data_IF_195416854795
#
_entry.id   IF_195416854795
#
_cell.length_a   1.000
_cell.length_b   1.000
_cell.length_c   1.000
_cell.angle_alpha   90.00
_cell.angle_beta   90.00
_cell.angle_gamma   90.00
#
_symmetry.space_group_name_H-M   'P 1'
#
loop_
_entity.id
_entity.type
_entity.pdbx_description
1 polymer ?
2 non-polymer ?
3 non-polymer ?
4 water ?
#
# COMPACT_ATOMS: atom_id res chain seq x y z
N UNK A 10 1.39 21.89 -14.33
CA UNK A 10 0.30 21.78 -15.35
C UNK A 10 -1.02 21.62 -14.59
N UNK A 11 -1.69 22.76 -14.51
CA UNK A 11 -3.02 22.91 -13.89
C UNK A 11 -4.07 22.96 -15.00
N UNK A 12 -5.08 22.11 -14.88
CA UNK A 12 -6.19 22.05 -15.84
C UNK A 12 -7.18 23.16 -15.47
N UNK A 13 -7.80 23.73 -16.47
CA UNK A 13 -8.81 24.78 -16.27
C UNK A 13 -9.92 24.25 -15.37
N UNK A 14 -10.36 25.07 -14.46
CA UNK A 14 -11.40 24.74 -13.49
C UNK A 14 -12.73 24.50 -14.21
N UNK A 15 -13.37 23.38 -13.89
CA UNK A 15 -14.66 23.03 -14.47
C UNK A 15 -15.68 24.05 -13.93
N UNK A 16 -16.74 24.24 -14.70
CA UNK A 16 -17.80 25.17 -14.33
C UNK A 16 -18.41 24.91 -12.99
N UNK A 17 -18.58 23.67 -12.59
CA UNK A 17 -19.27 23.39 -11.30
C UNK A 17 -18.42 23.53 -10.07
N UNK A 18 -17.17 23.95 -10.21
CA UNK A 18 -16.24 23.99 -9.02
C UNK A 18 -16.11 25.36 -8.44
N UNK A 19 -16.62 25.54 -7.23
CA UNK A 19 -16.52 26.85 -6.53
C UNK A 19 -15.03 27.15 -6.34
N UNK A 20 -14.63 28.37 -6.71
CA UNK A 20 -13.20 28.69 -6.68
C UNK A 20 -12.56 28.64 -5.32
N UNK A 21 -13.38 28.68 -4.27
CA UNK A 21 -12.97 28.67 -2.89
C UNK A 21 -12.65 27.24 -2.43
N UNK A 22 -13.02 26.28 -3.29
CA UNK A 22 -12.72 24.88 -2.92
C UNK A 22 -11.46 24.43 -3.64
N UNK A 23 -10.84 25.28 -4.38
CA UNK A 23 -9.62 24.89 -5.11
C UNK A 23 -8.43 24.85 -4.10
N UNK A 24 -7.66 23.81 -4.28
CA UNK A 24 -6.41 23.63 -3.46
C UNK A 24 -5.56 22.70 -4.36
N UNK A 25 -4.57 23.29 -5.00
CA UNK A 25 -3.76 22.56 -5.94
C UNK A 25 -2.71 21.67 -5.27
N UNK A 26 -3.11 20.50 -4.89
CA UNK A 26 -2.31 19.42 -4.38
C UNK A 26 -1.96 18.45 -5.53
N UNK A 27 -0.67 18.19 -5.66
CA UNK A 27 -0.17 17.20 -6.59
C UNK A 27 0.24 15.94 -5.82
N UNK A 28 -0.61 14.92 -5.88
CA UNK A 28 -0.47 13.66 -5.24
C UNK A 28 0.87 12.98 -5.60
N UNK A 29 1.46 13.29 -6.71
CA UNK A 29 2.70 12.72 -7.19
C UNK A 29 3.89 13.56 -6.79
N UNK A 30 3.62 14.77 -6.35
CA UNK A 30 4.73 15.67 -5.97
C UNK A 30 4.22 16.78 -5.08
N UNK A 31 3.83 16.37 -3.89
CA UNK A 31 3.32 17.33 -2.89
C UNK A 31 4.50 18.22 -2.48
N UNK A 32 4.10 19.38 -1.98
CA UNK A 32 4.98 20.44 -1.62
C UNK A 32 6.11 20.21 -0.68
N UNK A 33 5.93 19.88 0.56
CA UNK A 33 7.17 19.75 1.41
C UNK A 33 7.48 18.29 1.60
N UNK A 34 7.76 17.67 0.46
CA UNK A 34 8.08 16.22 0.45
C UNK A 34 9.30 16.02 1.34
N UNK A 35 10.14 17.04 1.35
CA UNK A 35 11.35 17.05 2.19
C UNK A 35 11.04 16.64 3.64
N UNK A 36 9.97 17.16 4.20
CA UNK A 36 9.56 16.90 5.58
C UNK A 36 9.11 15.48 5.86
N UNK A 37 8.88 14.69 4.82
CA UNK A 37 8.25 13.37 4.97
C UNK A 37 6.97 13.30 4.13
N UNK A 38 6.64 12.07 3.69
CA UNK A 38 5.43 11.87 2.85
C UNK A 38 4.14 12.11 3.59
N UNK A 39 3.87 11.51 4.71
CA UNK A 39 2.73 11.72 5.54
C UNK A 39 2.64 13.19 5.95
N UNK A 40 3.75 13.83 6.33
CA UNK A 40 3.72 15.28 6.63
C UNK A 40 3.30 16.10 5.44
N UNK A 41 3.71 15.74 4.22
CA UNK A 41 3.43 16.40 2.99
C UNK A 41 1.95 16.40 2.68
N UNK A 42 1.32 15.26 2.78
CA UNK A 42 -0.11 15.05 2.64
C UNK A 42 -0.93 15.69 3.73
N UNK A 43 -0.45 15.63 4.99
CA UNK A 43 -1.18 16.24 6.11
C UNK A 43 -1.43 17.72 5.98
N UNK A 44 -0.81 18.44 5.09
CA UNK A 44 -1.08 19.82 4.82
C UNK A 44 -2.59 20.01 4.40
N UNK A 45 -3.19 18.97 3.90
CA UNK A 45 -4.58 18.95 3.50
C UNK A 45 -5.47 19.08 4.71
N UNK A 46 -4.91 18.80 5.91
CA UNK A 46 -5.75 18.82 7.11
C UNK A 46 -5.52 20.02 8.00
N UNK A 47 -4.83 20.98 7.51
CA UNK A 47 -4.63 22.27 8.23
C UNK A 47 -5.97 23.00 8.18
N UNK A 48 -6.21 23.83 9.18
CA UNK A 48 -7.37 24.71 9.32
C UNK A 48 -7.76 25.46 8.06
N UNK A 49 -6.90 25.82 7.17
CA UNK A 49 -7.21 26.60 5.98
C UNK A 49 -7.78 25.74 4.81
N UNK A 50 -7.84 24.43 5.03
CA UNK A 50 -8.31 23.57 3.93
C UNK A 50 -9.71 23.05 4.25
N UNK A 51 -10.62 23.29 3.31
CA UNK A 51 -12.00 22.77 3.43
C UNK A 51 -11.86 21.21 3.36
N UNK A 52 -12.86 20.55 3.83
CA UNK A 52 -12.97 19.11 3.97
C UNK A 52 -12.88 18.37 2.66
N UNK A 53 -13.37 19.03 1.65
CA UNK A 53 -13.40 18.52 0.29
C UNK A 53 -12.90 19.61 -0.61
N UNK A 54 -11.85 19.35 -1.31
CA UNK A 54 -11.23 20.34 -2.17
C UNK A 54 -11.12 19.75 -3.57
N UNK A 55 -10.90 20.63 -4.50
CA UNK A 55 -10.69 20.28 -5.89
C UNK A 55 -9.24 20.67 -6.17
N UNK A 56 -8.50 19.78 -6.84
CA UNK A 56 -7.14 20.18 -7.24
C UNK A 56 -7.12 20.22 -8.75
N UNK A 57 -6.35 21.12 -9.30
CA UNK A 57 -6.17 21.24 -10.73
C UNK A 57 -5.07 20.38 -11.29
N UNK A 58 -4.33 19.73 -10.37
CA UNK A 58 -3.16 18.94 -10.92
C UNK A 58 -3.75 17.61 -11.41
N UNK A 59 -2.93 16.91 -12.15
CA UNK A 59 -3.23 15.53 -12.56
C UNK A 59 -4.58 15.46 -13.26
N UNK A 60 -4.97 16.54 -13.89
CA UNK A 60 -6.13 16.75 -14.65
C UNK A 60 -7.37 17.29 -13.97
N UNK A 61 -7.45 17.40 -12.68
CA UNK A 61 -8.52 17.87 -11.86
C UNK A 61 -9.32 16.75 -11.26
N UNK A 62 -9.52 16.81 -9.97
CA UNK A 62 -10.17 15.72 -9.21
C UNK A 62 -10.46 16.30 -7.83
N UNK A 63 -11.39 15.72 -7.13
CA UNK A 63 -11.74 16.05 -5.76
C UNK A 63 -10.75 15.30 -4.83
N UNK A 64 -10.66 15.76 -3.59
CA UNK A 64 -9.87 14.99 -2.57
C UNK A 64 -10.69 15.13 -1.31
N UNK A 65 -11.08 14.12 -0.62
CA UNK A 65 -11.73 14.27 0.67
C UNK A 65 -10.53 14.25 1.70
N UNK A 66 -10.57 15.06 2.71
CA UNK A 66 -9.45 15.26 3.61
C UNK A 66 -9.57 14.65 4.98
N UNK A 67 -10.72 14.22 5.40
CA UNK A 67 -11.10 13.81 6.71
C UNK A 67 -11.60 12.39 6.70
N UNK A 68 -11.24 11.74 7.80
CA UNK A 68 -11.57 10.33 7.96
C UNK A 68 -13.04 10.05 7.74
N UNK A 69 -13.84 10.98 8.24
CA UNK A 69 -15.32 10.84 8.23
C UNK A 69 -15.83 10.66 6.81
N UNK A 70 -15.41 11.51 5.92
CA UNK A 70 -15.71 11.58 4.52
C UNK A 70 -15.07 10.45 3.75
N UNK A 71 -13.85 10.06 4.07
CA UNK A 71 -13.17 8.97 3.34
C UNK A 71 -13.94 7.68 3.55
N UNK A 72 -14.37 7.44 4.78
CA UNK A 72 -15.14 6.27 5.13
C UNK A 72 -16.53 6.24 4.50
N UNK A 73 -17.22 7.38 4.54
CA UNK A 73 -18.55 7.47 3.93
C UNK A 73 -18.47 7.16 2.45
N UNK A 74 -17.57 7.79 1.78
CA UNK A 74 -17.36 7.61 0.34
C UNK A 74 -17.06 6.16 0.04
N UNK A 75 -16.30 5.48 0.88
CA UNK A 75 -15.94 4.10 0.73
C UNK A 75 -17.04 3.10 0.99
N UNK A 76 -17.99 3.46 1.81
CA UNK A 76 -19.14 2.67 2.16
C UNK A 76 -20.13 2.70 1.00
N UNK A 77 -20.31 3.82 0.38
CA UNK A 77 -21.20 4.21 -0.66
C UNK A 77 -20.98 3.82 -2.07
N UNK A 78 -20.72 2.61 -2.46
CA UNK A 78 -20.31 2.23 -3.81
C UNK A 78 -21.32 2.60 -4.89
N UNK A 79 -22.54 2.86 -4.41
CA UNK A 79 -23.61 3.29 -5.36
C UNK A 79 -23.18 4.54 -6.09
N UNK A 80 -22.72 5.55 -5.33
CA UNK A 80 -22.28 6.81 -5.91
C UNK A 80 -20.81 6.84 -6.29
N UNK A 81 -20.03 6.19 -5.39
CA UNK A 81 -18.55 6.27 -5.64
C UNK A 81 -18.11 4.92 -6.15
N UNK A 82 -17.88 4.84 -7.42
CA UNK A 82 -17.54 3.53 -8.07
C UNK A 82 -16.04 3.34 -8.18
N UNK A 83 -15.70 2.03 -8.15
CA UNK A 83 -14.29 1.61 -8.24
C UNK A 83 -13.90 1.47 -9.69
N UNK A 84 -14.86 1.77 -10.60
CA UNK A 84 -14.55 1.50 -12.04
C UNK A 84 -13.27 2.17 -12.49
N UNK A 85 -13.03 3.30 -11.88
CA UNK A 85 -11.86 4.17 -12.29
C UNK A 85 -11.29 4.72 -10.95
N UNK A 86 -10.46 3.86 -10.34
CA UNK A 86 -9.98 4.06 -8.97
C UNK A 86 -8.69 4.80 -8.88
N UNK A 87 -8.01 5.02 -9.99
CA UNK A 87 -6.73 5.70 -10.03
C UNK A 87 -6.85 7.05 -10.73
N UNK A 88 -6.01 7.94 -10.26
CA UNK A 88 -5.84 9.27 -10.87
C UNK A 88 -4.41 9.24 -11.41
N UNK A 89 -4.13 9.76 -12.57
CA UNK A 89 -5.05 10.43 -13.48
C UNK A 89 -5.91 9.42 -14.23
N UNK A 90 -7.00 9.89 -14.74
CA UNK A 90 -8.05 9.15 -15.44
C UNK A 90 -7.56 8.09 -16.37
N UNK A 91 -6.65 8.36 -17.28
CA UNK A 91 -6.07 7.38 -18.20
C UNK A 91 -5.58 6.14 -17.46
N UNK A 92 -5.06 6.36 -16.24
CA UNK A 92 -4.57 5.26 -15.41
C UNK A 92 -5.78 4.49 -14.85
N UNK A 93 -6.75 5.29 -14.37
CA UNK A 93 -7.96 4.69 -13.78
C UNK A 93 -8.73 3.93 -14.87
N UNK A 94 -8.66 4.48 -16.08
CA UNK A 94 -9.24 3.96 -17.27
C UNK A 94 -8.57 2.66 -17.69
N UNK A 95 -7.26 2.70 -17.82
CA UNK A 95 -6.47 1.53 -18.23
C UNK A 95 -6.54 0.43 -17.17
N UNK A 96 -6.96 0.86 -15.98
CA UNK A 96 -6.96 0.00 -14.78
C UNK A 96 -8.15 -0.97 -14.90
N UNK A 97 -7.82 -2.27 -14.85
CA UNK A 97 -8.88 -3.27 -14.97
C UNK A 97 -8.62 -4.51 -14.10
N UNK A 98 -8.02 -4.23 -12.96
CA UNK A 98 -7.72 -5.27 -11.96
C UNK A 98 -9.00 -5.74 -11.30
N UNK A 99 -8.95 -6.99 -10.86
CA UNK A 99 -10.07 -7.59 -10.15
C UNK A 99 -9.57 -8.02 -8.76
N UNK A 100 -10.30 -7.77 -7.70
CA UNK A 100 -11.64 -7.20 -7.70
C UNK A 100 -11.74 -5.70 -7.64
N UNK A 101 -10.60 -5.02 -7.70
CA UNK A 101 -10.50 -3.60 -7.44
C UNK A 101 -11.27 -2.73 -8.37
N UNK A 102 -11.37 -3.05 -9.66
CA UNK A 102 -12.16 -2.22 -10.57
C UNK A 102 -13.62 -2.61 -10.59
N UNK A 103 -14.09 -3.41 -9.64
CA UNK A 103 -15.49 -3.80 -9.54
C UNK A 103 -16.23 -3.31 -8.32
N UNK A 104 -17.55 -3.22 -8.45
CA UNK A 104 -18.48 -2.88 -7.38
C UNK A 104 -19.24 -4.12 -6.97
N UNK A 105 -19.85 -4.09 -5.82
CA UNK A 105 -20.75 -5.16 -5.35
C UNK A 105 -22.05 -5.01 -6.16
N UNK A 106 -22.70 -6.14 -6.47
CA UNK A 106 -22.45 -7.49 -6.00
C UNK A 106 -21.52 -8.36 -6.81
N UNK A 107 -21.10 -7.92 -7.96
CA UNK A 107 -20.16 -8.58 -8.83
C UNK A 107 -18.81 -8.87 -8.16
N UNK A 108 -18.29 -7.79 -7.55
CA UNK A 108 -17.00 -7.84 -6.80
C UNK A 108 -16.90 -9.04 -5.88
N UNK A 109 -17.95 -9.31 -5.16
CA UNK A 109 -18.03 -10.33 -4.12
C UNK A 109 -17.61 -11.74 -4.45
N UNK A 110 -17.77 -12.23 -5.65
CA UNK A 110 -17.40 -13.57 -6.10
C UNK A 110 -15.89 -13.63 -6.36
N UNK A 111 -15.40 -12.58 -7.01
CA UNK A 111 -13.94 -12.49 -7.29
C UNK A 111 -13.17 -12.38 -5.98
N UNK A 112 -13.70 -11.64 -5.03
CA UNK A 112 -13.06 -11.49 -3.71
C UNK A 112 -12.95 -12.79 -2.96
N UNK A 113 -14.04 -13.57 -2.95
CA UNK A 113 -14.10 -14.87 -2.31
C UNK A 113 -12.95 -15.75 -2.86
N UNK A 114 -12.65 -15.58 -4.13
CA UNK A 114 -11.59 -16.33 -4.75
C UNK A 114 -10.22 -15.86 -4.30
N UNK A 115 -9.99 -14.55 -4.41
CA UNK A 115 -8.66 -13.98 -4.00
C UNK A 115 -8.41 -14.31 -2.54
N UNK A 116 -9.43 -14.34 -1.72
CA UNK A 116 -9.39 -14.69 -0.33
C UNK A 116 -8.83 -16.11 -0.11
N UNK A 117 -9.15 -17.00 -1.02
CA UNK A 117 -8.72 -18.37 -1.00
C UNK A 117 -7.17 -18.43 -1.05
N UNK A 118 -6.63 -17.55 -1.86
CA UNK A 118 -5.21 -17.49 -2.06
C UNK A 118 -4.35 -16.79 -1.01
N UNK A 119 -4.78 -15.70 -0.44
CA UNK A 119 -4.15 -14.85 0.51
C UNK A 119 -4.68 -14.80 1.91
N UNK A 120 -5.86 -15.32 2.18
CA UNK A 120 -6.52 -15.17 3.48
C UNK A 120 -5.70 -15.72 4.63
N UNK A 121 -6.28 -15.65 5.82
CA UNK A 121 -5.75 -16.16 7.07
C UNK A 121 -5.07 -17.54 6.97
N UNK A 122 -5.83 -18.53 6.56
CA UNK A 122 -5.41 -19.92 6.44
C UNK A 122 -4.17 -20.11 5.61
N UNK A 123 -3.93 -19.32 4.60
CA UNK A 123 -2.69 -19.35 3.82
C UNK A 123 -1.52 -18.84 4.67
N UNK A 124 -1.80 -17.77 5.44
CA UNK A 124 -0.78 -17.14 6.27
C UNK A 124 -0.25 -18.12 7.31
N UNK A 125 -1.20 -18.74 7.98
CA UNK A 125 -0.97 -19.73 9.01
C UNK A 125 -0.10 -20.87 8.46
N UNK A 126 -0.33 -21.20 7.22
CA UNK A 126 0.41 -22.28 6.56
C UNK A 126 1.83 -21.83 6.28
N UNK A 127 1.99 -20.55 5.96
CA UNK A 127 3.26 -19.97 5.57
C UNK A 127 4.10 -19.37 6.71
N UNK A 128 3.61 -19.39 7.89
CA UNK A 128 4.15 -18.78 9.06
C UNK A 128 5.62 -19.13 9.29
N UNK A 129 5.91 -20.41 9.34
CA UNK A 129 7.28 -20.91 9.47
C UNK A 129 8.23 -20.37 8.43
N UNK A 130 7.87 -20.27 7.18
CA UNK A 130 8.76 -19.79 6.14
C UNK A 130 9.03 -18.30 6.35
N UNK A 131 7.94 -17.62 6.70
CA UNK A 131 8.08 -16.14 6.88
C UNK A 131 9.22 -15.93 7.94
N UNK A 132 9.08 -16.64 9.03
CA UNK A 132 10.02 -16.58 10.18
C UNK A 132 11.40 -17.02 9.74
N UNK A 133 11.44 -18.12 8.96
CA UNK A 133 12.71 -18.65 8.49
C UNK A 133 13.44 -17.61 7.67
N UNK A 134 12.72 -17.02 6.73
CA UNK A 134 13.36 -16.06 5.84
C UNK A 134 13.80 -14.81 6.58
N UNK A 135 13.00 -14.40 7.53
CA UNK A 135 13.32 -13.09 8.20
C UNK A 135 14.64 -13.28 8.99
N UNK A 136 14.69 -14.36 9.71
CA UNK A 136 15.81 -14.75 10.58
C UNK A 136 17.08 -14.86 9.76
N UNK A 137 16.98 -15.46 8.62
CA UNK A 137 18.08 -15.64 7.68
C UNK A 137 18.66 -14.43 7.06
N UNK A 138 17.80 -13.50 6.67
CA UNK A 138 18.20 -12.24 6.04
C UNK A 138 18.86 -11.34 7.10
N UNK A 139 18.23 -11.30 8.26
CA UNK A 139 18.68 -10.50 9.37
C UNK A 139 20.07 -10.98 9.86
N UNK A 140 20.13 -12.24 10.16
CA UNK A 140 21.43 -12.86 10.60
C UNK A 140 22.51 -12.62 9.60
N UNK A 141 22.16 -12.67 8.35
CA UNK A 141 23.07 -12.43 7.23
C UNK A 141 23.62 -11.02 7.17
N UNK A 142 22.81 -10.04 7.60
CA UNK A 142 23.16 -8.64 7.65
C UNK A 142 23.96 -8.25 8.90
N UNK A 143 23.57 -8.73 10.03
CA UNK A 143 24.06 -8.47 11.38
C UNK A 143 25.53 -8.13 11.58
N UNK A 144 26.43 -8.98 11.11
CA UNK A 144 27.87 -8.79 11.20
C UNK A 144 28.46 -7.67 10.38
N UNK A 145 27.79 -7.18 9.40
CA UNK A 145 28.20 -6.12 8.48
C UNK A 145 28.23 -4.73 9.09
N UNK A 146 27.42 -4.51 10.06
CA UNK A 146 27.25 -3.22 10.73
C UNK A 146 26.67 -2.16 9.80
N UNK A 147 26.15 -2.59 8.68
CA UNK A 147 25.59 -1.66 7.70
C UNK A 147 24.86 -2.34 6.56
N UNK A 148 23.70 -1.70 6.24
CA UNK A 148 22.98 -2.08 4.99
C UNK A 148 22.33 -0.85 4.33
N UNK A 149 21.60 -1.09 3.29
CA UNK A 149 20.60 -0.37 2.55
C UNK A 149 19.24 -0.97 2.85
N UNK A 150 18.63 -0.93 3.97
CA UNK A 150 17.44 -1.62 4.36
C UNK A 150 16.42 -1.82 3.22
N UNK A 151 16.28 -0.83 2.37
CA UNK A 151 15.33 -0.93 1.28
C UNK A 151 15.74 -2.02 0.33
N UNK A 152 16.94 -1.98 -0.23
CA UNK A 152 17.41 -3.08 -1.07
C UNK A 152 17.79 -4.33 -0.39
N UNK A 153 18.20 -4.29 0.86
CA UNK A 153 18.75 -5.39 1.64
C UNK A 153 17.76 -6.26 2.32
N UNK A 154 16.62 -5.66 2.67
CA UNK A 154 15.66 -6.48 3.47
C UNK A 154 14.23 -6.20 2.97
N UNK A 155 13.93 -4.91 2.91
CA UNK A 155 12.51 -4.50 2.65
C UNK A 155 12.00 -5.03 1.32
N UNK A 156 12.81 -5.16 0.31
CA UNK A 156 12.50 -5.75 -0.99
C UNK A 156 12.54 -7.24 -1.00
N UNK A 157 13.67 -7.89 -0.69
CA UNK A 157 13.77 -9.31 -0.66
C UNK A 157 12.76 -10.04 0.19
N UNK A 158 12.52 -9.60 1.41
CA UNK A 158 11.68 -10.31 2.38
C UNK A 158 10.27 -10.59 1.92
N UNK A 159 9.54 -9.53 1.68
CA UNK A 159 8.12 -9.62 1.25
C UNK A 159 8.05 -10.25 -0.10
N UNK A 160 8.95 -9.90 -1.00
CA UNK A 160 9.01 -10.31 -2.36
C UNK A 160 9.33 -11.79 -2.54
N UNK A 161 10.29 -12.30 -1.76
CA UNK A 161 10.57 -13.75 -1.86
C UNK A 161 9.39 -14.54 -1.34
N UNK A 162 8.74 -14.08 -0.31
CA UNK A 162 7.60 -14.80 0.27
C UNK A 162 6.47 -14.92 -0.76
N UNK A 163 6.30 -13.86 -1.51
CA UNK A 163 5.24 -13.77 -2.53
C UNK A 163 5.61 -14.71 -3.69
N UNK A 164 6.83 -14.63 -4.17
CA UNK A 164 7.32 -15.46 -5.25
C UNK A 164 7.12 -16.91 -4.89
N UNK A 165 7.14 -17.22 -3.61
CA UNK A 165 6.99 -18.55 -3.08
C UNK A 165 5.53 -18.99 -3.10
N UNK A 166 4.64 -18.09 -2.78
CA UNK A 166 3.22 -18.22 -2.68
C UNK A 166 2.62 -18.45 -4.09
N UNK A 167 3.11 -17.73 -5.01
CA UNK A 167 2.74 -17.65 -6.38
C UNK A 167 3.38 -18.71 -7.27
N UNK A 168 4.43 -19.31 -6.77
CA UNK A 168 5.22 -20.31 -7.47
C UNK A 168 5.95 -19.67 -8.65
N UNK A 169 6.53 -18.50 -8.53
CA UNK A 169 7.23 -17.81 -9.61
C UNK A 169 8.73 -17.69 -9.33
N UNK A 170 9.52 -17.55 -10.39
CA UNK A 170 10.99 -17.45 -10.28
C UNK A 170 11.50 -16.15 -9.69
N UNK A 171 12.37 -16.26 -8.70
CA UNK A 171 12.97 -15.10 -8.02
C UNK A 171 13.64 -14.19 -9.01
N UNK A 172 14.18 -14.82 -10.03
CA UNK A 172 14.86 -14.21 -11.16
C UNK A 172 13.99 -13.18 -11.85
N UNK A 173 12.67 -13.30 -11.70
CA UNK A 173 11.76 -12.36 -12.40
C UNK A 173 11.59 -11.08 -11.56
N UNK A 174 12.05 -11.10 -10.32
CA UNK A 174 11.88 -9.97 -9.41
C UNK A 174 12.11 -8.59 -9.97
N UNK A 175 13.29 -8.38 -10.54
CA UNK A 175 13.72 -7.06 -10.99
C UNK A 175 12.85 -6.44 -12.06
N UNK A 176 12.47 -7.28 -13.01
CA UNK A 176 11.61 -6.90 -14.14
C UNK A 176 10.23 -6.58 -13.61
N UNK A 177 9.72 -7.52 -12.78
CA UNK A 177 8.38 -7.32 -12.20
C UNK A 177 8.23 -6.08 -11.34
N UNK A 178 9.27 -5.88 -10.54
CA UNK A 178 9.34 -4.80 -9.55
C UNK A 178 9.34 -3.50 -10.30
N UNK A 179 10.01 -3.48 -11.45
CA UNK A 179 10.05 -2.24 -12.25
C UNK A 179 8.65 -1.82 -12.71
N UNK A 180 7.96 -2.82 -13.25
CA UNK A 180 6.63 -2.63 -13.80
C UNK A 180 5.62 -2.22 -12.75
N UNK A 181 5.72 -2.80 -11.57
CA UNK A 181 4.82 -2.55 -10.44
C UNK A 181 4.98 -1.13 -9.91
N UNK A 182 6.20 -0.68 -9.94
CA UNK A 182 6.64 0.67 -9.57
C UNK A 182 6.04 1.77 -10.42
N UNK A 183 6.11 1.51 -11.71
CA UNK A 183 5.59 2.38 -12.76
C UNK A 183 4.11 2.65 -12.54
N UNK A 184 3.43 1.69 -11.94
CA UNK A 184 2.00 1.79 -11.69
C UNK A 184 1.61 2.71 -10.56
N UNK A 185 2.37 2.63 -9.46
CA UNK A 185 2.04 3.37 -8.23
C UNK A 185 2.78 4.69 -8.10
N UNK A 186 4.03 4.65 -8.58
CA UNK A 186 4.86 5.88 -8.53
C UNK A 186 5.48 6.09 -9.89
N UNK A 187 4.58 6.39 -10.84
CA UNK A 187 4.93 6.71 -12.22
C UNK A 187 6.12 7.66 -12.32
N UNK A 188 7.04 7.18 -13.12
CA UNK A 188 8.39 7.76 -13.37
C UNK A 188 8.40 8.74 -14.54
N UNK A 189 7.66 8.34 -15.56
CA UNK A 189 7.49 9.08 -16.81
C UNK A 189 8.06 8.24 -17.94
N UNK A 190 8.66 7.13 -17.59
CA UNK A 190 9.35 6.22 -18.50
C UNK A 190 8.42 5.43 -19.41
N UNK A 191 7.30 5.08 -18.82
CA UNK A 191 6.23 4.36 -19.54
C UNK A 191 4.89 4.77 -18.94
N UNK A 192 3.91 4.89 -19.81
CA UNK A 192 2.50 5.18 -19.43
C UNK A 192 1.88 3.99 -18.73
N UNK A 193 0.75 4.14 -18.06
CA UNK A 193 0.06 3.12 -17.29
C UNK A 193 -0.38 1.94 -18.14
N UNK A 194 -0.95 2.22 -19.30
CA UNK A 194 -1.42 1.16 -20.20
C UNK A 194 -0.26 0.27 -20.65
N UNK A 195 0.82 0.90 -21.04
CA UNK A 195 2.04 0.19 -21.49
C UNK A 195 2.52 -0.76 -20.37
N UNK A 196 2.56 -0.19 -19.17
CA UNK A 196 3.07 -0.87 -18.00
C UNK A 196 2.16 -2.05 -17.70
N UNK A 197 0.88 -1.78 -17.88
CA UNK A 197 -0.16 -2.80 -17.65
C UNK A 197 0.03 -3.96 -18.64
N UNK A 198 0.31 -3.64 -19.87
CA UNK A 198 0.48 -4.61 -20.94
C UNK A 198 1.67 -5.51 -20.80
N UNK A 199 2.75 -4.99 -20.27
CA UNK A 199 3.99 -5.70 -20.03
C UNK A 199 3.80 -6.70 -18.90
N UNK A 200 3.14 -6.30 -17.83
CA UNK A 200 2.92 -7.22 -16.70
C UNK A 200 2.02 -8.37 -17.22
N UNK A 201 1.07 -7.90 -18.02
CA UNK A 201 0.09 -8.80 -18.64
C UNK A 201 0.79 -9.72 -19.60
N UNK A 202 1.81 -9.26 -20.31
CA UNK A 202 2.61 -10.10 -21.21
C UNK A 202 3.33 -11.19 -20.42
N UNK A 203 3.72 -10.82 -19.24
CA UNK A 203 4.42 -11.72 -18.31
C UNK A 203 3.53 -12.89 -17.96
N UNK A 204 2.41 -12.58 -17.38
CA UNK A 204 1.40 -13.45 -16.82
C UNK A 204 0.71 -14.38 -17.79
N UNK A 205 0.24 -13.92 -18.92
CA UNK A 205 -0.48 -14.68 -19.93
C UNK A 205 -0.01 -16.13 -20.10
N UNK A 206 1.20 -16.32 -20.56
CA UNK A 206 1.78 -17.64 -20.77
C UNK A 206 1.73 -18.49 -19.52
N UNK A 207 2.04 -17.80 -18.42
CA UNK A 207 2.11 -18.44 -17.09
C UNK A 207 0.77 -19.01 -16.75
N UNK A 208 -0.26 -18.20 -16.89
CA UNK A 208 -1.64 -18.63 -16.65
C UNK A 208 -2.01 -19.77 -17.58
N UNK A 209 -1.65 -19.65 -18.86
CA UNK A 209 -1.95 -20.68 -19.87
C UNK A 209 -1.56 -22.07 -19.38
N UNK A 210 -0.36 -22.13 -18.92
CA UNK A 210 0.41 -23.26 -18.41
C UNK A 210 -0.19 -23.88 -17.17
N UNK A 211 -0.64 -23.07 -16.23
CA UNK A 211 -1.27 -23.50 -14.99
C UNK A 211 -2.74 -23.85 -15.16
N UNK A 212 -3.26 -23.50 -16.32
CA UNK A 212 -4.66 -23.91 -16.65
C UNK A 212 -4.59 -25.37 -17.13
N UNK A 213 -3.52 -25.71 -17.81
CA UNK A 213 -3.28 -27.02 -18.38
C UNK A 213 -2.74 -28.00 -17.34
N UNK A 214 -1.71 -27.54 -16.65
CA UNK A 214 -1.02 -28.34 -15.61
C UNK A 214 -0.93 -27.57 -14.31
N UNK A 215 -2.01 -27.66 -13.53
CA UNK A 215 -2.16 -26.99 -12.26
C UNK A 215 -1.18 -27.49 -11.19
N UNK A 216 -0.80 -26.49 -10.40
CA UNK A 216 0.04 -26.72 -9.20
C UNK A 216 -0.84 -26.34 -7.98
N UNK A 217 -0.10 -26.05 -6.94
CA UNK A 217 -0.68 -25.72 -5.62
C UNK A 217 -0.47 -24.26 -5.29
N UNK A 218 0.21 -23.54 -6.16
CA UNK A 218 0.52 -22.12 -5.99
C UNK A 218 -0.75 -21.26 -6.12
N UNK A 219 -0.56 -19.98 -5.82
CA UNK A 219 -1.67 -19.01 -5.91
C UNK A 219 -2.25 -18.85 -7.31
N UNK A 220 -1.38 -18.84 -8.30
CA UNK A 220 -1.73 -18.65 -9.70
C UNK A 220 -2.56 -19.81 -10.23
N UNK A 221 -2.18 -21.03 -9.90
CA UNK A 221 -2.89 -22.25 -10.23
C UNK A 221 -4.27 -22.19 -9.57
N UNK A 222 -4.29 -21.74 -8.32
CA UNK A 222 -5.59 -21.72 -7.60
C UNK A 222 -6.50 -20.71 -8.28
N UNK A 223 -6.00 -19.58 -8.70
CA UNK A 223 -6.76 -18.52 -9.38
C UNK A 223 -7.15 -18.92 -10.81
N UNK A 224 -6.26 -19.46 -11.59
CA UNK A 224 -6.47 -19.84 -12.96
C UNK A 224 -7.57 -20.89 -13.11
N UNK A 225 -7.71 -21.70 -12.08
CA UNK A 225 -8.66 -22.84 -12.08
C UNK A 225 -9.84 -22.62 -11.18
N UNK A 226 -10.11 -21.41 -10.74
CA UNK A 226 -11.18 -21.10 -9.79
C UNK A 226 -12.56 -21.05 -10.43
N UNK A 227 -13.56 -21.04 -9.58
CA UNK A 227 -14.97 -20.96 -9.91
C UNK A 227 -15.47 -19.57 -9.46
N UNK A 228 -16.18 -18.94 -10.34
CA UNK A 228 -16.86 -17.67 -10.03
C UNK A 228 -18.26 -17.78 -10.64
N UNK A 229 -19.21 -17.67 -9.73
CA UNK A 229 -20.64 -17.74 -10.07
C UNK A 229 -21.01 -19.08 -10.70
N UNK A 230 -20.58 -20.18 -10.07
CA UNK A 230 -20.88 -21.54 -10.48
C UNK A 230 -20.11 -22.05 -11.67
N UNK A 231 -19.59 -21.16 -12.48
CA UNK A 231 -18.81 -21.48 -13.70
C UNK A 231 -17.33 -21.14 -13.52
N UNK A 232 -16.52 -21.51 -14.49
CA UNK A 232 -15.08 -21.30 -14.51
C UNK A 232 -14.67 -19.88 -14.81
N UNK A 233 -13.54 -19.49 -14.24
CA UNK A 233 -12.99 -18.13 -14.46
C UNK A 233 -12.40 -18.09 -15.85
N UNK A 234 -12.48 -16.98 -16.54
CA UNK A 234 -11.89 -16.89 -17.88
C UNK A 234 -10.41 -16.58 -17.72
N UNK A 235 -9.70 -16.69 -18.81
CA UNK A 235 -8.24 -16.48 -18.88
C UNK A 235 -7.90 -15.02 -18.60
N UNK A 236 -8.75 -14.14 -19.09
CA UNK A 236 -8.69 -12.69 -18.94
C UNK A 236 -8.96 -12.30 -17.48
N UNK A 237 -9.95 -12.93 -16.86
CA UNK A 237 -10.28 -12.70 -15.47
C UNK A 237 -9.13 -13.10 -14.51
N UNK A 238 -8.51 -14.24 -14.81
CA UNK A 238 -7.37 -14.70 -14.02
C UNK A 238 -6.18 -13.73 -14.21
N UNK A 239 -5.96 -13.32 -15.42
CA UNK A 239 -4.83 -12.41 -15.73
C UNK A 239 -4.99 -11.13 -14.91
N UNK A 240 -6.21 -10.63 -14.88
CA UNK A 240 -6.63 -9.46 -14.17
C UNK A 240 -6.62 -9.59 -12.67
N UNK A 241 -6.92 -10.71 -12.07
CA UNK A 241 -6.80 -10.95 -10.66
C UNK A 241 -5.29 -11.01 -10.25
N UNK A 242 -4.56 -11.88 -10.94
CA UNK A 242 -3.16 -12.06 -10.62
C UNK A 242 -2.41 -10.76 -10.74
N UNK A 243 -2.88 -9.95 -11.67
CA UNK A 243 -2.15 -8.67 -11.95
C UNK A 243 -2.14 -7.88 -10.63
N UNK A 244 -3.28 -7.88 -9.97
CA UNK A 244 -3.43 -7.19 -8.71
C UNK A 244 -2.60 -7.81 -7.58
N UNK A 245 -2.64 -9.16 -7.59
CA UNK A 245 -1.94 -9.95 -6.59
C UNK A 245 -0.46 -9.51 -6.59
N UNK A 246 0.08 -9.30 -7.75
CA UNK A 246 1.44 -8.90 -7.99
C UNK A 246 1.81 -7.52 -7.43
N UNK A 247 1.03 -6.54 -7.69
CA UNK A 247 1.18 -5.14 -7.21
C UNK A 247 1.08 -5.08 -5.71
N UNK A 248 0.12 -5.78 -5.11
CA UNK A 248 0.01 -5.83 -3.63
C UNK A 248 1.16 -6.67 -3.08
N UNK A 249 1.54 -7.70 -3.84
CA UNK A 249 2.62 -8.62 -3.39
C UNK A 249 3.95 -7.89 -3.24
N UNK A 250 4.31 -7.15 -4.26
CA UNK A 250 5.52 -6.48 -4.52
C UNK A 250 5.80 -5.11 -4.02
N UNK A 251 4.83 -4.26 -3.98
CA UNK A 251 4.82 -2.86 -3.70
C UNK A 251 4.22 -2.35 -2.44
N UNK A 252 3.59 -3.05 -1.56
CA UNK A 252 2.95 -2.45 -0.36
C UNK A 252 3.86 -2.61 0.89
N UNK A 253 4.04 -3.83 1.24
CA UNK A 253 4.79 -4.25 2.44
C UNK A 253 6.21 -3.70 2.36
N UNK A 254 6.71 -3.76 1.15
CA UNK A 254 8.06 -3.26 0.86
C UNK A 254 8.27 -1.86 1.37
N UNK A 255 7.40 -0.95 1.03
CA UNK A 255 7.44 0.45 1.41
C UNK A 255 7.11 0.66 2.87
N UNK A 256 6.09 0.01 3.39
CA UNK A 256 5.71 0.19 4.77
C UNK A 256 6.89 -0.09 5.76
N UNK A 257 7.61 -1.16 5.49
CA UNK A 257 8.72 -1.62 6.33
C UNK A 257 9.80 -0.53 6.44
N UNK A 258 10.12 0.10 5.35
CA UNK A 258 11.08 1.17 5.26
C UNK A 258 10.66 2.36 6.08
N UNK A 259 9.37 2.71 6.09
CA UNK A 259 8.93 3.86 6.87
C UNK A 259 9.13 3.54 8.35
N UNK A 260 8.69 2.35 8.69
CA UNK A 260 8.66 1.83 10.05
C UNK A 260 10.13 1.77 10.60
N UNK A 261 10.99 1.21 9.82
CA UNK A 261 12.40 1.02 10.18
C UNK A 261 13.13 2.34 10.23
N UNK A 262 12.79 3.28 9.36
CA UNK A 262 13.30 4.64 9.39
C UNK A 262 12.93 5.28 10.72
N UNK A 263 11.71 5.18 11.15
CA UNK A 263 11.28 5.67 12.45
C UNK A 263 12.01 5.00 13.60
N UNK A 264 12.11 3.67 13.56
CA UNK A 264 12.72 2.90 14.61
C UNK A 264 14.21 3.32 14.82
N UNK A 265 14.91 3.50 13.71
CA UNK A 265 16.23 3.92 13.58
C UNK A 265 16.44 5.30 14.25
N UNK A 266 15.43 6.12 14.21
CA UNK A 266 15.49 7.43 14.82
C UNK A 266 14.91 7.49 16.18
N UNK A 267 14.40 6.50 16.82
CA UNK A 267 13.75 6.57 18.12
C UNK A 267 14.04 5.46 19.06
N UNK A 268 15.20 5.61 19.79
CA UNK A 268 15.67 4.60 20.73
C UNK A 268 14.69 4.10 21.72
N UNK A 269 13.90 4.99 22.28
CA UNK A 269 12.93 4.71 23.33
C UNK A 269 11.78 3.86 22.79
N UNK A 270 11.52 3.95 21.49
CA UNK A 270 10.49 3.11 20.89
C UNK A 270 10.96 1.67 20.72
N UNK A 271 12.20 1.53 20.32
CA UNK A 271 12.86 0.24 20.24
C UNK A 271 12.89 -0.46 21.59
N UNK A 272 13.28 0.26 22.63
CA UNK A 272 13.46 -0.33 23.97
C UNK A 272 12.16 -0.87 24.52
N UNK A 273 11.18 -0.03 24.22
CA UNK A 273 9.81 -0.33 24.62
C UNK A 273 9.41 -1.69 24.10
N UNK A 274 9.69 -2.03 22.87
CA UNK A 274 9.31 -3.27 22.25
C UNK A 274 10.19 -4.42 22.74
N UNK A 275 11.45 -4.05 23.04
CA UNK A 275 12.39 -5.07 23.54
C UNK A 275 11.96 -5.60 24.88
N UNK A 276 11.63 -4.73 25.80
CA UNK A 276 11.22 -5.11 27.13
C UNK A 276 9.81 -5.55 27.36
N UNK A 277 8.87 -5.08 26.55
CA UNK A 277 7.44 -5.47 26.79
C UNK A 277 6.87 -5.93 25.45
N UNK A 278 7.36 -7.07 25.01
CA UNK A 278 7.03 -7.67 23.73
C UNK A 278 5.55 -7.89 23.47
N UNK A 279 4.75 -7.87 24.49
CA UNK A 279 3.32 -8.10 24.43
C UNK A 279 2.65 -6.89 23.75
N UNK A 280 3.46 -5.89 23.48
CA UNK A 280 3.08 -4.66 22.88
C UNK A 280 3.28 -4.59 21.40
N UNK A 281 4.01 -5.52 20.83
CA UNK A 281 4.28 -5.56 19.41
C UNK A 281 3.04 -5.39 18.50
N UNK A 282 1.97 -6.07 18.81
CA UNK A 282 0.71 -6.05 18.02
C UNK A 282 0.10 -4.67 18.04
N UNK A 283 -0.03 -4.05 19.17
CA UNK A 283 -0.42 -2.71 19.41
C UNK A 283 0.47 -1.73 18.66
N UNK A 284 1.77 -1.90 18.74
CA UNK A 284 2.72 -1.06 18.04
C UNK A 284 2.61 -1.20 16.53
N UNK A 285 2.35 -2.41 16.08
CA UNK A 285 2.20 -2.69 14.63
C UNK A 285 1.01 -1.83 14.11
N UNK A 286 -0.03 -1.75 14.88
CA UNK A 286 -1.22 -1.00 14.48
C UNK A 286 -0.92 0.48 14.42
N UNK A 287 -0.23 0.94 15.46
CA UNK A 287 0.11 2.35 15.58
C UNK A 287 0.98 2.77 14.47
N UNK A 288 1.93 1.90 14.06
CA UNK A 288 2.81 2.19 12.93
C UNK A 288 1.96 2.19 11.66
N UNK A 289 1.08 1.18 11.54
CA UNK A 289 0.14 1.20 10.36
C UNK A 289 -0.62 2.51 10.32
N UNK A 290 -1.08 3.05 11.43
CA UNK A 290 -1.76 4.40 11.39
C UNK A 290 -0.84 5.51 10.96
N UNK A 291 0.35 5.65 11.67
CA UNK A 291 1.27 6.74 11.36
C UNK A 291 1.99 6.72 10.07
N UNK A 292 2.37 5.55 9.57
CA UNK A 292 3.08 5.47 8.29
C UNK A 292 2.19 4.84 7.20
N UNK A 293 0.93 5.15 7.27
CA UNK A 293 -0.07 4.77 6.18
C UNK A 293 0.45 5.34 4.88
N UNK A 294 0.21 4.63 3.75
CA UNK A 294 0.85 5.01 2.50
C UNK A 294 0.12 4.78 1.21
N UNK A 295 -1.15 4.44 1.26
CA UNK A 295 -1.94 4.17 0.02
C UNK A 295 -2.91 5.35 -0.19
N UNK A 296 -2.99 5.84 -1.40
CA UNK A 296 -4.04 6.86 -1.73
C UNK A 296 -4.68 6.53 -3.09
N UNK A 297 -5.90 6.01 -3.01
CA UNK A 297 -6.64 5.84 -4.32
C UNK A 297 -7.97 6.56 -4.25
N UNK A 298 -8.84 6.33 -5.30
CA UNK A 298 -10.15 6.99 -5.31
C UNK A 298 -11.24 6.13 -5.93
N UNK A 299 -12.27 6.87 -6.26
CA UNK A 299 -13.54 6.45 -6.87
C UNK A 299 -14.04 7.42 -7.93
N UNK A 300 -15.04 6.94 -8.70
CA UNK A 300 -15.61 7.77 -9.79
C UNK A 300 -17.07 7.98 -9.53
N UNK A 301 -17.50 9.21 -9.76
CA UNK A 301 -18.95 9.50 -9.49
C UNK A 301 -19.73 8.87 -10.68
N UNK A 302 -20.69 8.08 -10.27
CA UNK A 302 -21.59 7.39 -11.24
C UNK A 302 -22.69 8.36 -11.72
N UNK A 303 -23.00 9.34 -10.90
CA UNK A 303 -23.98 10.38 -11.15
C UNK A 303 -23.70 11.68 -10.38
N UNK A 304 -24.56 12.67 -10.69
CA UNK A 304 -24.57 13.97 -10.00
C UNK A 304 -24.99 13.66 -8.57
N UNK A 305 -24.27 14.29 -7.64
CA UNK A 305 -24.58 13.92 -6.21
C UNK A 305 -24.02 15.02 -5.33
N UNK A 306 -24.84 15.38 -4.38
CA UNK A 306 -24.48 16.45 -3.44
C UNK A 306 -23.96 15.76 -2.17
N UNK A 307 -22.67 16.01 -1.92
CA UNK A 307 -22.01 15.29 -0.80
C UNK A 307 -21.40 16.32 0.15
N UNK A 308 -21.92 16.35 1.34
CA UNK A 308 -21.49 17.28 2.40
C UNK A 308 -21.50 18.68 1.83
N UNK A 309 -22.63 19.02 1.23
CA UNK A 309 -22.92 20.28 0.63
C UNK A 309 -22.18 20.64 -0.61
N UNK A 310 -21.41 19.74 -1.18
CA UNK A 310 -20.65 20.03 -2.43
C UNK A 310 -21.32 19.19 -3.55
N UNK A 311 -21.44 19.84 -4.69
CA UNK A 311 -22.05 19.23 -5.86
C UNK A 311 -21.03 18.46 -6.65
N UNK A 312 -21.27 17.15 -6.70
CA UNK A 312 -20.27 16.36 -7.53
C UNK A 312 -21.02 16.01 -8.81
N UNK A 313 -20.33 16.06 -9.91
CA UNK A 313 -20.82 15.73 -11.22
C UNK A 313 -20.44 14.33 -11.65
N UNK A 314 -21.37 13.66 -12.32
CA UNK A 314 -21.16 12.32 -12.87
C UNK A 314 -19.82 12.34 -13.62
N UNK A 315 -18.94 11.35 -13.36
CA UNK A 315 -17.69 11.32 -14.13
C UNK A 315 -16.49 11.91 -13.41
N UNK A 316 -16.80 12.73 -12.42
CA UNK A 316 -15.79 13.40 -11.58
C UNK A 316 -15.01 12.29 -10.80
N UNK A 317 -13.71 12.48 -10.78
CA UNK A 317 -12.94 11.48 -9.89
C UNK A 317 -12.72 12.16 -8.54
N UNK A 318 -12.65 11.39 -7.47
CA UNK A 318 -12.34 11.91 -6.14
C UNK A 318 -11.27 10.94 -5.49
N UNK A 319 -10.24 11.61 -4.94
CA UNK A 319 -9.18 10.81 -4.25
C UNK A 319 -9.62 10.69 -2.81
N UNK A 320 -9.70 9.51 -2.26
CA UNK A 320 -10.10 9.24 -0.90
C UNK A 320 -8.86 8.60 -0.21
N UNK A 321 -7.94 9.45 0.19
CA UNK A 321 -6.62 8.98 0.71
C UNK A 321 -6.72 8.13 1.95
N UNK A 322 -6.53 6.80 1.81
CA UNK A 322 -6.64 5.93 3.03
C UNK A 322 -5.61 6.40 4.07
N UNK A 323 -4.55 6.96 3.56
CA UNK A 323 -3.43 7.51 4.38
C UNK A 323 -3.95 8.49 5.41
N UNK A 324 -4.89 9.36 4.99
CA UNK A 324 -5.42 10.45 5.71
C UNK A 324 -6.26 10.18 6.90
N UNK A 325 -7.09 9.20 6.95
CA UNK A 325 -8.00 8.96 8.03
C UNK A 325 -7.35 8.98 9.41
N UNK A 326 -6.25 8.24 9.53
CA UNK A 326 -5.58 8.00 10.82
C UNK A 326 -4.68 9.17 11.21
N UNK A 327 -4.48 10.09 10.30
CA UNK A 327 -3.68 11.27 10.50
C UNK A 327 -4.53 12.45 10.95
N UNK A 328 -5.82 12.30 10.82
CA UNK A 328 -6.85 13.26 11.16
C UNK A 328 -6.97 13.41 12.64
N UNK A 329 -6.76 14.65 13.11
CA UNK A 329 -6.87 14.97 14.54
C UNK A 329 -8.21 14.69 15.14
N UNK A 330 -9.28 14.74 14.35
CA UNK A 330 -10.64 14.42 14.91
C UNK A 330 -10.69 12.95 15.25
N UNK A 331 -9.81 12.16 14.67
CA UNK A 331 -9.80 10.70 14.82
C UNK A 331 -8.77 10.24 15.85
N UNK A 332 -7.60 10.87 15.79
CA UNK A 332 -6.51 10.52 16.74
C UNK A 332 -5.90 11.80 17.32
N UNK A 333 -5.95 11.93 18.62
CA UNK A 333 -5.28 13.10 19.28
C UNK A 333 -3.78 12.96 18.94
N UNK A 334 -3.12 14.07 18.76
CA UNK A 334 -1.72 14.17 18.41
C UNK A 334 -1.31 13.13 17.37
N UNK A 335 -1.81 13.31 16.14
CA UNK A 335 -1.67 12.37 15.08
C UNK A 335 -0.29 12.00 14.65
N UNK A 336 0.58 13.01 14.58
CA UNK A 336 1.94 12.82 14.06
C UNK A 336 2.87 12.19 15.11
N UNK A 337 2.41 11.98 16.29
CA UNK A 337 3.14 11.40 17.39
C UNK A 337 2.89 9.88 17.43
N UNK A 338 3.99 9.12 17.62
CA UNK A 338 3.84 7.66 17.71
C UNK A 338 3.69 7.30 19.19
N UNK A 339 2.64 6.63 19.52
CA UNK A 339 2.35 6.19 20.91
C UNK A 339 1.81 4.78 20.87
N UNK A 340 2.57 3.82 21.30
CA UNK A 340 2.25 2.40 21.30
C UNK A 340 1.15 2.06 22.24
N UNK A 341 0.71 2.97 23.07
CA UNK A 341 -0.37 2.68 23.99
C UNK A 341 -1.56 3.61 23.94
N UNK A 342 -1.83 4.12 22.73
CA UNK A 342 -3.11 4.88 22.50
C UNK A 342 -4.26 3.93 22.88
N UNK A 343 -5.30 4.46 23.50
CA UNK A 343 -6.48 3.70 23.82
C UNK A 343 -7.13 3.12 22.55
N UNK A 344 -7.13 3.94 21.53
CA UNK A 344 -7.82 3.58 20.25
C UNK A 344 -6.99 3.99 19.05
N UNK A 345 -6.56 3.05 18.24
CA UNK A 345 -5.77 3.40 17.04
C UNK A 345 -6.81 3.40 15.88
N UNK A 346 -7.12 4.55 15.38
CA UNK A 346 -8.12 4.67 14.29
C UNK A 346 -7.40 4.85 12.98
N UNK A 347 -7.65 3.92 12.02
CA UNK A 347 -7.09 4.15 10.69
C UNK A 347 -7.94 3.46 9.58
N UNK A 348 -7.58 3.68 8.36
CA UNK A 348 -8.21 2.90 7.21
C UNK A 348 -7.04 2.59 6.32
N UNK A 349 -5.95 2.10 7.00
CA UNK A 349 -4.74 1.83 6.20
C UNK A 349 -4.94 0.78 5.15
N UNK A 350 -5.65 -0.25 5.50
CA UNK A 350 -6.01 -1.36 4.59
C UNK A 350 -7.37 -1.11 3.92
N UNK A 351 -7.77 0.14 3.91
CA UNK A 351 -9.04 0.56 3.24
C UNK A 351 -10.21 0.43 4.14
N UNK A 352 -11.38 0.49 3.47
CA UNK A 352 -12.69 0.56 4.15
C UNK A 352 -13.79 0.22 3.11
N UNK A 353 -14.85 -0.33 3.61
CA UNK A 353 -15.96 -0.79 2.76
C UNK A 353 -15.67 -2.17 2.19
N UNK A 354 -16.30 -2.40 1.02
CA UNK A 354 -16.28 -3.73 0.42
C UNK A 354 -14.91 -4.07 -0.13
N UNK A 355 -14.04 -3.06 -0.30
CA UNK A 355 -12.70 -3.39 -0.83
C UNK A 355 -11.63 -3.59 0.22
N UNK A 356 -11.95 -3.79 1.44
CA UNK A 356 -10.95 -4.01 2.53
C UNK A 356 -9.88 -5.01 2.09
N UNK A 357 -8.62 -4.66 2.31
CA UNK A 357 -7.49 -5.46 1.99
C UNK A 357 -7.60 -6.90 2.42
N UNK A 358 -7.43 -7.78 1.45
CA UNK A 358 -7.50 -9.22 1.68
C UNK A 358 -6.11 -9.68 2.22
N UNK A 359 -5.11 -8.99 1.74
CA UNK A 359 -3.72 -9.37 2.19
C UNK A 359 -3.32 -8.77 3.51
N UNK A 360 -4.26 -8.36 4.30
CA UNK A 360 -3.97 -7.67 5.54
C UNK A 360 -3.28 -8.61 6.51
N UNK A 361 -3.72 -9.83 6.56
CA UNK A 361 -3.22 -10.85 7.51
C UNK A 361 -1.79 -11.19 7.17
N UNK A 362 -1.49 -11.20 5.88
CA UNK A 362 -0.19 -11.45 5.36
C UNK A 362 0.75 -10.27 5.79
N UNK A 363 0.31 -9.08 5.49
CA UNK A 363 1.05 -7.87 5.79
C UNK A 363 1.36 -7.79 7.28
N UNK A 364 0.37 -7.96 8.13
CA UNK A 364 0.58 -7.91 9.57
C UNK A 364 1.62 -8.94 10.02
N UNK A 365 1.54 -10.16 9.50
CA UNK A 365 2.41 -11.25 9.91
C UNK A 365 3.82 -10.91 9.52
N UNK A 366 4.06 -10.39 8.36
CA UNK A 366 5.35 -9.94 7.90
C UNK A 366 5.92 -8.79 8.74
N UNK A 367 5.11 -7.87 9.17
CA UNK A 367 5.52 -6.71 9.95
C UNK A 367 5.92 -7.17 11.34
N UNK A 368 5.04 -7.92 11.99
CA UNK A 368 5.30 -8.38 13.33
C UNK A 368 6.59 -9.23 13.41
N UNK A 369 6.84 -10.06 12.44
CA UNK A 369 8.03 -10.95 12.47
C UNK A 369 9.27 -10.10 12.36
N UNK A 370 9.21 -9.18 11.38
CA UNK A 370 10.35 -8.29 11.16
C UNK A 370 10.70 -7.54 12.45
N UNK A 371 9.71 -7.00 13.12
CA UNK A 371 10.03 -6.16 14.28
C UNK A 371 10.67 -7.07 15.34
N UNK A 372 10.01 -8.16 15.63
CA UNK A 372 10.41 -9.08 16.69
C UNK A 372 11.83 -9.57 16.40
N UNK A 373 12.12 -9.95 15.18
CA UNK A 373 13.33 -10.53 14.76
C UNK A 373 14.50 -9.62 14.57
N UNK A 374 14.29 -8.46 14.06
CA UNK A 374 15.30 -7.44 13.90
C UNK A 374 15.76 -6.95 15.30
N UNK A 375 14.84 -6.60 16.13
CA UNK A 375 15.12 -6.06 17.45
C UNK A 375 15.83 -7.09 18.34
N UNK A 376 15.60 -8.33 18.04
CA UNK A 376 16.19 -9.43 18.78
C UNK A 376 17.69 -9.45 18.53
N UNK A 377 18.09 -9.40 17.32
CA UNK A 377 19.43 -9.47 16.81
C UNK A 377 20.16 -8.16 16.76
N UNK A 378 19.49 -7.09 16.37
CA UNK A 378 20.05 -5.78 16.19
C UNK A 378 19.20 -4.73 16.89
N UNK A 379 19.41 -4.60 18.19
CA UNK A 379 18.63 -3.76 19.06
C UNK A 379 18.92 -2.27 18.98
N UNK A 380 20.08 -2.00 18.44
CA UNK A 380 20.63 -0.62 18.43
C UNK A 380 21.20 -0.39 17.06
N UNK A 381 20.67 0.67 16.46
CA UNK A 381 21.03 0.98 15.06
C UNK A 381 20.55 2.43 14.84
N UNK A 382 21.08 3.01 13.79
CA UNK A 382 20.65 4.35 13.37
C UNK A 382 20.84 4.53 11.90
N UNK A 383 20.42 5.72 11.46
CA UNK A 383 20.61 6.12 10.07
C UNK A 383 22.06 6.52 9.89
N UNK A 384 22.56 6.27 8.67
CA UNK A 384 23.97 6.57 8.36
C UNK A 384 24.19 8.06 8.38
N UNK A 385 25.24 8.49 9.10
CA UNK A 385 25.66 9.89 9.13
C UNK A 385 25.71 10.45 7.71
N UNK A 386 25.02 11.55 7.51
CA UNK A 386 25.03 12.35 6.29
C UNK A 386 24.20 11.75 5.16
N UNK A 387 23.35 10.82 5.52
CA UNK A 387 22.38 10.25 4.56
C UNK A 387 21.15 11.16 4.79
N UNK A 388 20.59 11.52 3.68
CA UNK A 388 19.36 12.34 3.64
C UNK A 388 18.27 11.40 3.07
N UNK A 389 17.35 10.99 3.89
CA UNK A 389 16.28 10.06 3.48
C UNK A 389 15.22 10.74 2.63
N UNK A 390 15.03 10.21 1.43
CA UNK A 390 13.99 10.74 0.52
C UNK A 390 12.77 9.85 0.38
N UNK A 391 11.62 10.47 0.62
CA UNK A 391 10.33 9.77 0.40
C UNK A 391 9.87 10.06 -1.01
N UNK A 392 8.98 9.21 -1.52
CA UNK A 392 8.37 9.37 -2.84
C UNK A 392 6.84 9.26 -2.63
N UNK A 393 6.14 10.08 -3.37
CA UNK A 393 4.68 10.11 -3.35
C UNK A 393 3.98 9.46 -4.53
N UNK A 394 2.76 8.98 -4.30
CA UNK A 394 1.98 8.34 -5.40
C UNK A 394 0.84 7.53 -4.93
N UNK A 395 0.35 6.55 -5.69
CA UNK A 395 -0.76 5.68 -5.19
C UNK A 395 -0.28 4.97 -3.94
N UNK A 396 0.94 4.46 -4.03
CA UNK A 396 1.59 3.79 -2.90
C UNK A 396 2.85 4.66 -2.65
N UNK A 397 2.99 5.13 -1.45
CA UNK A 397 4.17 6.06 -1.21
C UNK A 397 5.37 5.20 -0.86
N UNK A 398 6.56 5.77 -1.03
CA UNK A 398 7.78 4.95 -0.70
C UNK A 398 8.94 5.71 -0.14
N UNK A 399 9.99 4.93 0.10
CA UNK A 399 11.31 5.46 0.59
C UNK A 399 12.32 5.04 -0.47
N UNK A 400 13.09 5.98 -0.91
CA UNK A 400 14.09 5.76 -1.96
C UNK A 400 15.22 4.82 -1.57
N UNK A 401 15.73 4.98 -0.38
CA UNK A 401 16.85 4.18 0.16
C UNK A 401 16.94 4.49 1.64
N UNK A 402 17.31 3.49 2.40
CA UNK A 402 17.49 3.65 3.85
C UNK A 402 18.85 3.03 4.31
N UNK A 403 19.87 3.87 4.29
CA UNK A 403 21.20 3.52 4.80
C UNK A 403 21.18 3.47 6.32
N UNK A 404 21.39 2.35 6.95
CA UNK A 404 21.47 2.11 8.34
C UNK A 404 22.94 1.76 8.72
N UNK A 405 23.29 1.99 9.92
CA UNK A 405 24.63 1.55 10.46
C UNK A 405 24.38 1.04 11.85
N UNK A 406 25.29 0.21 12.33
CA UNK A 406 25.21 -0.28 13.69
C UNK A 406 26.64 -0.81 14.10
N UNK A 407 26.75 -0.99 15.39
CA UNK A 407 28.02 -1.64 15.87
C UNK A 407 27.75 -3.12 16.04
N UNK A 408 28.46 -3.92 15.27
CA UNK A 408 28.36 -5.37 15.33
C UNK A 408 28.42 -5.87 16.78
N UNK A 409 29.29 -5.25 17.57
CA UNK A 409 29.52 -5.68 18.96
C UNK A 409 28.30 -5.57 19.84
N UNK A 410 27.30 -4.79 19.40
CA UNK A 410 26.07 -4.66 20.17
C UNK A 410 24.98 -5.59 19.61
N UNK A 411 25.31 -6.40 18.64
CA UNK A 411 24.32 -7.35 18.07
C UNK A 411 24.30 -8.64 18.84
N UNK A 412 23.22 -9.43 18.67
CA UNK A 412 23.11 -10.73 19.28
C UNK A 412 22.81 -11.80 18.25
N UNK A 413 23.69 -12.75 18.11
CA UNK A 413 23.46 -13.93 17.26
C UNK A 413 22.39 -14.72 18.04
N UNK A 414 21.54 -15.34 17.30
CA UNK A 414 20.49 -16.23 17.81
C UNK A 414 20.62 -17.54 17.00
X LIG B 1 -6.93 -3.93 -1.27
X LIG B 1 -3.66 -1.45 1.27
X LIG B 1 -0.96 -5.46 1.46
X LIG B 1 -3.81 -7.58 -1.81
X LIG B 1 -6.29 -2.90 -0.61
X LIG B 1 -6.81 -1.58 -0.37
X LIG B 1 -5.88 -0.88 0.28
X LIG B 1 -4.76 -1.80 0.55
X LIG B 1 -5.86 0.55 0.80
X LIG B 1 -8.18 -1.09 -0.87
X LIG B 1 -8.12 -0.30 -2.18
X LIG B 1 -9.47 0.27 -2.63
X LIG B 1 -10.37 0.35 -1.78
X LIG B 1 -9.31 0.81 -3.77
X LIG B 1 -2.67 -2.34 1.57
X LIG B 1 -1.56 -2.07 2.51
X LIG B 1 -0.80 -3.17 2.55
X LIG B 1 -1.42 -4.17 1.65
X LIG B 1 -1.38 -0.76 3.27
X LIG B 1 0.43 -3.51 3.39
X LIG B 1 1.16 -2.69 4.06
X LIG B 1 -1.48 -6.41 0.56
X LIG B 1 -0.93 -7.73 0.31
X LIG B 1 -1.70 -8.28 -0.62
X LIG B 1 -2.71 -7.28 -1.01
X LIG B 1 0.29 -8.34 1.03
X LIG B 1 -1.65 -9.68 -1.24
X LIG B 1 -0.72 -9.97 -2.14
X LIG B 1 -4.98 -6.83 -1.86
X LIG B 1 -6.21 -7.18 -2.56
X LIG B 1 -7.03 -6.14 -2.47
X LIG B 1 -6.36 -5.10 -1.69
X LIG B 1 -6.40 -8.52 -3.31
X LIG B 1 -8.45 -5.92 -3.02
X LIG B 1 -9.64 -6.49 -2.30
X LIG B 1 -11.00 -6.13 -2.98
X LIG B 1 -11.91 -6.80 -2.50
X LIG B 1 -10.99 -5.24 -3.87
X LIG B 1 -5.06 -3.03 -0.03
X LIG B 1 -2.51 -3.59 1.03
X LIG B 1 -2.57 -6.19 -0.20
X LIG B 1 -5.11 -5.58 -1.31
X LIG B 1 -4.00 -4.76 0.16
X LIG C 1 -3.26 -1.19 -5.22
X LIG C 1 -4.73 -1.44 -5.83
X LIG C 1 -5.59 -2.06 -4.69
X LIG C 1 -4.63 -2.20 -3.43
X LIG C 1 -3.55 -3.29 -3.87
X LIG C 1 -2.70 -2.63 -5.00
X LIG C 1 -3.74 -0.91 -3.71
X LIG C 1 -4.46 0.45 -3.53
X LIG C 1 -2.63 -0.71 -2.65
X LIG C 1 -2.49 -0.15 -5.91
#
# INVERSE_FOLDING_TARGET
TTETIQSNANLAPLPPHVPEHLVFDFDMYNPSNLSAGVQEAWAVLQESNVPDLVWTRCNGGHWIATRGQLIREAYEDYRHFSSECPFIPREAGEAYDFIPTSMDPPEQRQFRALANQVVGMPVVDKLENRIQELACSLIESLRPQGQCNFTEDYAEPFPIRIFMLLAGLPEEDIPHLKYLTDQMTRPDGSMTFAEAKEALYDYLIPIIEQRRQKPGTDAISIVANGQVNGRPITSDEAKRMCGLLLVGGLDTVVNFLSFSMEFLAKSPEHRQELIERPERIPAACEELLRRFSLVADGRILTSDYEFHGVQLKKGDQILLPQMLSGLDERENACPMHVDFSRQKVSHTTFGHGSHLCLGQHLARREIIVTLKEWLTRIPDFSIAPGAQIQHKSGIVSGVQALPLVWDPATTKAV
HEM CHA CHB CHC CHD C1A C2A C3A C4A CMA CAA CBA CGA O1A O2A C1B C2B C3B C4B CMB CAB CBB C1C C2C C3C C4C CMC CAC CBC C1D C2D C3D C4D CMD CAD CBD CGD O1D O2D NA NB NC ND FE
CAE C1 C2 C3 C4 C5 C6 C7 C8 C9 C10
#
